data_IF_044661319241
#
_entry.id   IF_044661319241
#
_cell.length_a   1.000
_cell.length_b   1.000
_cell.length_c   1.000
_cell.angle_alpha   90.00
_cell.angle_beta   90.00
_cell.angle_gamma   90.00
#
_symmetry.space_group_name_H-M   'P 1'
#
loop_
_entity.id
_entity.type
_entity.pdbx_description
1 polymer ?
#
# COMPACT_ATOMS: atom_id res chain seq x y z
N UNK A 1 9.97 -3.59 -29.66
CA UNK A 1 9.81 -2.58 -28.86
C UNK A 1 8.05 -2.63 -28.46
N UNK A 2 7.34 -3.06 -29.32
CA UNK A 2 5.59 -2.96 -28.81
C UNK A 2 5.52 -4.04 -28.01
N UNK A 3 6.16 -5.24 -27.60
CA UNK A 3 5.97 -6.00 -26.38
C UNK A 3 6.77 -5.06 -25.18
N UNK A 4 7.39 -4.35 -25.22
CA UNK A 4 8.31 -3.69 -24.18
C UNK A 4 7.41 -2.64 -23.45
N UNK A 5 6.34 -1.72 -24.57
CA UNK A 5 5.54 -0.58 -24.32
C UNK A 5 4.47 -1.23 -23.74
N UNK A 6 3.47 -2.62 -24.19
CA UNK A 6 2.57 -3.09 -23.61
C UNK A 6 2.93 -4.10 -22.23
N UNK A 7 4.02 -4.34 -22.01
CA UNK A 7 4.56 -5.00 -20.17
C UNK A 7 4.74 -3.13 -19.68
N UNK A 8 5.38 -2.15 -19.90
CA UNK A 8 5.10 -1.19 -19.18
C UNK A 8 3.93 -0.44 -18.53
N UNK A 9 3.27 -0.60 -19.85
CA UNK A 9 1.79 0.57 -19.54
C UNK A 9 0.75 -0.60 -18.21
N UNK A 10 0.83 -2.08 -18.18
CA UNK A 10 0.34 -3.00 -17.49
C UNK A 10 0.97 -2.16 -16.25
N UNK A 11 2.03 -2.28 -16.18
CA UNK A 11 2.30 -2.36 -14.46
C UNK A 11 2.67 -1.29 -14.32
N UNK A 12 2.09 0.29 -14.83
CA UNK A 12 1.99 1.30 -14.13
C UNK A 12 0.45 2.07 -14.03
N UNK A 13 -0.17 0.61 -14.71
CA UNK A 13 -2.10 0.55 -14.58
C UNK A 13 -1.99 0.43 -13.18
N UNK A 14 -1.73 -1.04 -13.36
CA UNK A 14 -1.59 -1.83 -12.00
C UNK A 14 -1.43 -0.65 -10.25
N UNK A 15 -0.10 0.03 -10.15
CA UNK A 15 0.09 0.70 -9.22
C UNK A 15 -1.26 1.75 -9.21
N UNK A 16 -1.48 2.22 -9.81
CA UNK A 16 -2.39 3.67 -9.76
C UNK A 16 -3.96 2.76 -9.16
N UNK A 17 -4.39 1.62 -9.97
CA UNK A 17 -5.34 1.27 -9.30
C UNK A 17 -5.01 0.66 -7.81
N UNK A 18 -4.33 0.41 -7.54
CA UNK A 18 -3.65 -0.40 -6.46
C UNK A 18 -3.79 0.95 -5.07
N UNK A 19 -3.11 2.02 -5.53
CA UNK A 19 -3.46 3.39 -4.52
C UNK A 19 -5.33 3.61 -4.55
N UNK A 20 -6.09 3.57 -5.35
CA UNK A 20 -7.51 3.79 -5.25
C UNK A 20 -7.90 3.15 -4.22
N UNK A 21 -7.85 1.54 -4.67
CA UNK A 21 -8.12 0.45 -3.64
C UNK A 21 -7.74 0.90 -2.27
N UNK A 22 -6.60 0.94 -1.50
CA UNK A 22 -6.05 1.10 -0.42
C UNK A 22 -6.86 2.18 0.21
N UNK A 23 -7.02 2.92 -0.85
CA UNK A 23 -7.78 4.41 -0.06
C UNK A 23 -9.08 3.82 0.47
N UNK A 24 -9.69 3.23 -0.27
CA UNK A 24 -11.31 2.38 -0.26
C UNK A 24 -11.04 1.55 0.89
N UNK A 25 -10.34 0.64 1.26
CA UNK A 25 -10.12 -0.34 2.13
C UNK A 25 -10.00 -0.13 3.66
N UNK A 26 -8.52 0.91 3.53
CA UNK A 26 -8.27 1.65 4.62
C UNK A 26 -8.22 3.05 4.96
N UNK A 27 -7.81 3.50 6.44
CA UNK A 27 -8.13 4.93 6.97
C UNK A 27 -6.53 5.20 7.73
N UNK A 28 -6.44 6.47 7.49
CA UNK A 28 -5.52 6.95 8.09
C UNK A 28 -6.00 6.88 9.51
N UNK A 29 -5.12 6.48 10.70
CA UNK A 29 -5.59 6.16 12.26
C UNK A 29 -6.31 5.02 12.31
N UNK A 30 -6.11 4.51 10.99
CA UNK A 30 -6.59 2.44 11.49
C UNK A 30 -5.56 2.03 11.82
N UNK A 31 -5.47 0.98 12.98
CA UNK A 31 -4.66 0.14 13.09
C UNK A 31 -4.34 -1.24 11.88
N UNK A 32 -3.20 -1.61 11.80
CA UNK A 32 -3.24 -2.58 10.89
C UNK A 32 -1.89 -3.38 10.88
N UNK A 33 -2.13 -4.80 10.16
CA UNK A 33 -0.68 -5.40 10.47
C UNK A 33 -0.47 -5.83 9.10
N UNK A 34 0.95 -5.64 8.04
CA UNK A 34 1.18 -5.96 6.98
C UNK A 34 2.37 -6.71 7.63
N UNK A 35 2.25 -8.23 7.09
CA UNK A 35 3.21 -8.93 7.05
C UNK A 35 3.68 -9.51 8.97
N UNK A 36 4.62 -9.03 8.89
CA UNK A 36 5.41 -8.38 10.64
C UNK A 36 5.06 -7.73 10.84
N UNK A 37 4.70 -6.54 10.28
CA UNK A 37 4.88 -5.06 10.76
C UNK A 37 3.59 -4.73 11.13
N UNK A 38 3.13 -4.38 12.50
CA UNK A 38 2.54 -4.18 12.41
C UNK A 38 2.30 -2.70 13.11
N UNK A 39 1.21 -1.65 13.10
CA UNK A 39 1.11 0.07 12.95
C UNK A 39 -0.36 0.71 12.90
N UNK A 40 0.05 1.96 13.25
CA UNK A 40 -1.19 2.79 13.01
C UNK A 40 -0.99 3.34 11.24
N UNK A 41 -1.65 3.65 10.41
CA UNK A 41 -1.83 4.27 9.38
C UNK A 41 -1.51 5.95 9.70
N UNK A 42 -0.46 6.03 8.83
CA UNK A 42 -0.39 8.04 9.41
C UNK A 42 -0.58 8.61 7.84
N UNK A 43 -0.38 8.18 6.71
CA UNK A 43 -0.68 8.54 5.65
C UNK A 43 -1.12 7.06 4.42
N UNK A 44 -2.14 8.11 3.56
CA UNK A 44 -2.25 6.54 1.99
C UNK A 44 -2.09 7.18 0.86
N UNK A 45 -0.58 7.65 0.48
CA UNK A 45 -0.41 8.00 -0.52
C UNK A 45 -0.93 7.46 -1.90
N UNK A 46 -0.54 7.80 -3.06
CA UNK A 46 -1.03 7.19 -4.35
C UNK A 46 -0.24 6.40 -4.83
N UNK A 47 0.71 6.10 -4.08
CA UNK A 47 1.38 5.07 -4.66
C UNK A 47 2.41 3.95 -3.20
N UNK A 48 2.09 4.45 -2.58
CA UNK A 48 2.94 4.19 -1.05
C UNK A 48 1.72 4.52 0.18
N UNK A 49 2.06 3.52 0.72
CA UNK A 49 1.28 3.71 2.51
C UNK A 49 1.87 3.74 3.78
N UNK A 50 2.50 4.67 4.67
CA UNK A 50 3.08 5.01 5.96
C UNK A 50 2.23 4.41 7.11
N UNK A 51 2.72 3.71 7.87
CA UNK A 51 2.61 3.47 9.19
C UNK A 51 3.41 3.33 9.93
N UNK A 52 2.82 4.47 11.26
CA UNK A 52 3.59 4.36 12.27
C UNK A 52 3.88 3.25 13.28
N UNK A 53 4.61 2.77 13.54
CA UNK A 53 4.93 1.54 14.45
C UNK A 53 4.86 1.59 15.86
N UNK A 54 4.65 0.80 16.32
CA UNK A 54 4.43 1.22 18.26
C UNK A 54 6.05 1.36 18.88
N UNK A 55 6.91 1.05 17.98
CA UNK A 55 8.22 1.96 18.13
C UNK A 55 8.42 3.12 17.84
N UNK A 56 7.66 3.82 17.39
CA UNK A 56 8.15 5.03 16.73
C UNK A 56 8.08 5.65 15.50
N UNK A 57 8.28 4.28 14.66
CA UNK A 57 9.33 4.22 13.18
C UNK A 57 7.98 4.51 12.15
N UNK A 58 8.72 5.51 11.12
CA UNK A 58 8.00 5.41 10.03
C UNK A 58 7.77 4.36 9.06
N UNK A 59 7.08 3.52 8.80
CA UNK A 59 7.50 2.75 7.73
C UNK A 59 6.72 2.48 6.52
N UNK A 60 7.35 2.64 5.07
CA UNK A 60 6.60 2.93 4.16
C UNK A 60 6.51 1.63 2.97
N UNK A 61 5.48 1.41 2.53
CA UNK A 61 4.75 -0.01 2.50
C UNK A 61 4.24 0.57 0.53
N UNK A 62 4.47 -0.33 -0.20
CA UNK A 62 4.15 -0.04 -1.75
C UNK A 62 2.59 -0.57 -1.46
N UNK A 63 1.76 0.38 -2.17
CA UNK A 63 0.36 -0.20 -2.21
C UNK A 63 0.16 -1.41 -2.46
N UNK A 64 0.79 -1.66 -3.47
CA UNK A 64 0.20 -2.90 -3.98
C UNK A 64 0.70 -4.26 -2.78
N UNK A 65 1.48 -4.04 -1.90
CA UNK A 65 1.92 -4.95 -1.34
C UNK A 65 0.73 -4.68 -0.12
N UNK A 66 -0.17 -3.63 0.36
CA UNK A 66 -0.90 -3.91 1.22
C UNK A 66 -2.49 -4.45 0.43
N UNK A 67 -2.63 -4.80 -0.62
CA UNK A 67 -3.34 -5.41 -1.98
C UNK A 67 -3.25 -7.06 -1.89
N UNK A 68 -1.70 -7.62 -1.82
CA UNK A 68 -1.31 -8.82 -2.09
C UNK A 68 -0.87 -9.56 -0.71
N UNK A 69 -0.55 -8.99 -0.04
CA UNK A 69 -0.31 -9.84 1.34
C UNK A 69 -1.79 -9.60 1.84
N UNK A 70 -1.79 -10.24 3.30
CA UNK A 70 -2.89 -10.67 4.00
C UNK A 70 -2.54 -9.45 5.16
N UNK A 71 -3.47 -8.26 5.10
CA UNK A 71 -3.48 -7.60 6.22
C UNK A 71 -4.80 -7.76 6.76
N UNK A 72 -4.83 -7.01 8.14
CA UNK A 72 -5.80 -7.57 9.33
C UNK A 72 -5.78 -6.14 9.82
N UNK A 73 -7.04 -5.30 10.09
CA UNK A 73 -7.24 -4.38 10.90
C UNK A 73 -8.38 -4.55 11.72
N UNK A 74 -8.10 -3.86 12.92
CA UNK A 74 -8.69 -4.19 14.20
C UNK A 74 -9.27 -2.83 14.32
#
# INVERSE_FOLDING_TARGET
>A
MALALGLGSREIAGQIIAGIYVRELFQVGQQVRVGDTEGQIEEIGTVKTTLLTDEGELVSFSNRILLEQRVSSR
#
